data_IF_419154459105
#
_entry.id   IF_419154459105
#
_cell.length_a   1.000
_cell.length_b   1.000
_cell.length_c   1.000
_cell.angle_alpha   90.00
_cell.angle_beta   90.00
_cell.angle_gamma   90.00
#
_symmetry.space_group_name_H-M   'P 1'
#
loop_
_entity.id
_entity.type
_entity.pdbx_description
1 polymer ?
#
# COMPACT_ATOMS: atom_id res chain seq x y z
N UNK A 1 -10.49 16.93 29.54
CA UNK A 1 -10.19 17.31 27.79
C UNK A 1 -9.72 15.80 27.26
N UNK A 2 -10.81 15.52 26.37
CA UNK A 2 -10.38 14.38 26.00
C UNK A 2 -9.10 14.48 24.82
N UNK A 3 -7.59 14.21 24.97
CA UNK A 3 -7.10 13.62 23.63
C UNK A 3 -7.61 13.27 22.07
N UNK A 4 -7.50 14.55 21.07
CA UNK A 4 -8.36 13.56 19.59
C UNK A 4 -7.20 12.59 19.36
N UNK A 5 -7.60 11.38 19.65
CA UNK A 5 -6.55 10.02 19.47
C UNK A 5 -6.65 10.22 17.88
N UNK A 6 -5.40 10.45 16.92
CA UNK A 6 -4.78 9.93 16.30
C UNK A 6 -5.49 9.23 14.31
N UNK A 7 -6.60 9.75 14.80
CA UNK A 7 -7.63 8.63 13.12
C UNK A 7 -6.76 9.66 11.92
N UNK A 8 -6.75 11.14 12.04
CA UNK A 8 -6.46 11.88 10.94
C UNK A 8 -4.53 11.64 10.26
N UNK A 9 -3.97 10.79 11.34
CA UNK A 9 -2.59 10.55 11.18
C UNK A 9 -2.39 9.40 10.50
N UNK A 10 -3.33 8.55 9.39
CA UNK A 10 -3.11 7.26 9.87
C UNK A 10 -2.96 7.37 8.01
N UNK A 11 -2.15 6.55 7.68
CA UNK A 11 -2.00 5.78 6.88
C UNK A 11 -1.72 4.22 6.11
N UNK A 12 -1.99 3.43 5.11
CA UNK A 12 -1.68 2.33 4.77
C UNK A 12 -0.28 2.23 3.80
N UNK A 13 0.60 1.55 4.44
CA UNK A 13 1.76 1.23 3.23
C UNK A 13 1.59 0.10 3.09
N UNK A 14 1.13 -0.81 1.78
CA UNK A 14 1.58 -1.95 1.39
C UNK A 14 2.72 -2.38 0.00
N UNK A 15 3.41 -3.28 0.42
CA UNK A 15 4.51 -3.35 -0.17
C UNK A 15 4.12 -4.87 -1.05
N UNK A 16 4.77 -4.65 -1.80
CA UNK A 16 5.11 -5.97 -2.98
C UNK A 16 6.49 -5.70 -3.00
N UNK A 17 7.14 -7.08 -2.58
CA UNK A 17 8.59 -7.57 -3.28
C UNK A 17 8.80 -8.79 -3.83
N UNK A 18 10.09 -8.88 -4.29
CA UNK A 18 10.47 -10.50 -5.01
C UNK A 18 11.91 -10.87 -4.63
N UNK A 19 12.80 -9.70 -4.39
CA UNK A 19 13.79 -9.63 -3.61
C UNK A 19 14.32 -8.98 -2.03
N UNK A 20 13.29 -8.54 -1.91
CA UNK A 20 12.95 -7.86 -0.39
C UNK A 20 13.74 -6.34 -0.19
N UNK A 21 13.74 -5.76 -1.44
CA UNK A 21 14.33 -4.36 -1.21
C UNK A 21 12.54 -3.35 -1.26
N UNK A 22 11.99 -3.64 -1.94
CA UNK A 22 10.66 -2.78 -1.62
C UNK A 22 10.46 -3.21 0.20
N UNK A 23 10.39 -4.38 0.55
CA UNK A 23 10.08 -4.44 1.76
C UNK A 23 10.71 -3.70 3.13
N UNK A 24 12.18 -3.36 2.49
CA UNK A 24 13.07 -2.38 3.01
C UNK A 24 12.80 -0.98 2.75
N UNK A 25 12.73 -0.58 1.55
CA UNK A 25 11.54 0.66 1.46
C UNK A 25 10.86 1.07 2.23
N UNK A 26 9.55 0.15 2.57
CA UNK A 26 8.42 0.11 3.43
C UNK A 26 8.92 0.41 4.94
N UNK A 27 10.02 0.00 5.10
CA UNK A 27 9.96 -0.60 6.46
C UNK A 27 10.81 1.17 6.89
N UNK A 28 11.55 1.53 6.01
CA UNK A 28 11.98 2.78 6.45
C UNK A 28 11.02 3.60 6.73
N UNK A 29 9.96 3.97 5.51
CA UNK A 29 8.72 4.20 5.66
C UNK A 29 8.05 4.34 6.57
N UNK A 30 8.04 3.74 7.47
CA UNK A 30 7.01 2.92 8.54
C UNK A 30 7.98 3.96 9.82
N UNK A 31 9.21 3.61 9.77
CA UNK A 31 9.93 3.99 10.57
C UNK A 31 9.59 5.87 10.63
N UNK A 32 10.16 6.13 9.61
CA UNK A 32 10.02 7.90 9.50
C UNK A 32 8.91 8.31 9.86
N UNK A 33 7.65 7.83 9.52
CA UNK A 33 6.55 7.84 9.81
C UNK A 33 6.24 8.24 11.07
N UNK A 34 6.35 6.95 11.64
CA UNK A 34 6.44 7.00 13.24
C UNK A 34 6.94 8.13 14.01
N UNK A 35 8.10 8.35 13.35
CA UNK A 35 8.81 9.90 13.95
C UNK A 35 8.31 11.38 13.87
N UNK A 36 7.31 11.14 13.14
CA UNK A 36 6.84 12.24 12.47
C UNK A 36 5.50 12.25 13.33
N UNK A 37 5.26 11.37 14.18
CA UNK A 37 3.77 10.66 14.64
C UNK A 37 2.52 10.69 13.67
N UNK A 38 3.02 9.89 12.41
CA UNK A 38 2.20 9.31 11.33
C UNK A 38 1.84 7.76 12.26
N UNK A 39 0.87 7.15 11.70
CA UNK A 39 0.65 5.81 11.87
C UNK A 39 0.97 5.19 10.45
N UNK A 40 1.79 3.86 9.94
CA UNK A 40 1.98 3.79 8.98
C UNK A 40 1.74 2.68 9.39
N UNK A 41 0.33 1.89 8.84
CA UNK A 41 0.16 0.31 9.12
C UNK A 41 0.42 -0.42 7.77
N UNK A 42 1.82 -0.87 7.88
CA UNK A 42 2.76 -1.46 7.02
C UNK A 42 2.02 -2.82 6.90
N UNK A 43 1.52 -3.39 5.51
CA UNK A 43 1.32 -5.05 5.19
C UNK A 43 2.06 -5.48 3.67
N UNK A 44 2.03 -6.53 3.73
CA UNK A 44 2.22 -7.06 2.24
C UNK A 44 1.35 -7.63 1.27
N UNK A 45 1.26 -7.07 0.12
CA UNK A 45 0.20 -7.32 -0.54
C UNK A 45 -0.12 -8.72 -0.93
N UNK A 46 0.25 -9.76 -0.68
CA UNK A 46 -0.04 -11.07 -0.97
C UNK A 46 -0.91 -11.58 0.15
N UNK A 47 -0.65 -10.78 1.70
CA UNK A 47 -1.81 -10.65 2.98
C UNK A 47 -2.79 -9.94 3.02
N UNK A 48 -2.92 -9.08 1.90
CA UNK A 48 -4.16 -7.61 2.04
C UNK A 48 -5.64 -8.38 1.84
N UNK A 49 -5.62 -9.54 2.48
CA UNK A 49 -7.47 -9.31 2.88
C UNK A 49 -7.81 -8.04 2.96
N UNK A 50 -8.00 -7.07 3.00
CA UNK A 50 -8.39 -5.58 3.30
C UNK A 50 -9.41 -5.27 1.74
N UNK A 51 -10.64 -5.13 1.46
CA UNK A 51 -11.13 -4.21 0.95
C UNK A 51 -10.78 -3.22 0.81
N UNK A 52 -9.53 -2.35 -0.35
CA UNK A 52 -9.76 -1.14 -0.43
C UNK A 52 -10.93 -0.33 -0.71
N UNK A 53 -11.67 -1.10 -1.33
CA UNK A 53 -12.95 -0.66 -1.72
C UNK A 53 -13.96 0.19 -0.06
N UNK A 54 -13.71 -0.12 1.10
CA UNK A 54 -13.72 0.83 2.36
C UNK A 54 -12.91 1.24 2.87
N UNK A 55 -11.70 1.41 2.33
CA UNK A 55 -10.51 2.07 3.06
C UNK A 55 -10.49 3.51 2.86
N UNK A 56 -10.74 4.29 3.96
CA UNK A 56 -10.65 5.97 3.46
C UNK A 56 -9.37 6.33 3.97
N UNK A 57 -8.67 6.33 5.00
CA UNK A 57 -6.64 6.25 5.41
C UNK A 57 -6.73 6.51 3.50
N UNK A 58 -5.48 7.20 3.37
CA UNK A 58 -4.17 7.40 2.65
C UNK A 58 -3.51 6.29 2.11
N UNK A 59 -3.34 5.48 1.14
CA UNK A 59 -2.40 4.15 0.47
C UNK A 59 -1.36 4.55 -0.27
N UNK A 60 -0.32 4.41 0.67
CA UNK A 60 0.84 4.15 -0.24
C UNK A 60 1.56 2.64 -0.60
N UNK A 61 1.57 2.39 -2.12
CA UNK A 61 2.06 1.45 -2.62
C UNK A 61 3.70 1.27 -2.52
N UNK A 62 4.38 0.31 -2.61
CA UNK A 62 5.61 -0.02 -2.80
C UNK A 62 5.80 -1.15 -3.82
N UNK A 63 6.00 -1.05 -4.63
CA UNK A 63 6.44 -2.22 -5.56
C UNK A 63 7.20 -2.34 -6.21
N UNK A 64 8.29 -3.35 -6.06
CA UNK A 64 9.91 -3.66 -6.93
C UNK A 64 8.82 -4.68 -8.42
N UNK A 65 9.22 -4.04 -9.60
CA UNK A 65 9.04 -4.91 -10.96
C UNK A 65 10.40 -5.43 -11.32
N UNK A 66 10.32 -6.90 -11.76
CA UNK A 66 11.27 -7.45 -12.18
C UNK A 66 11.39 -7.91 -13.64
N UNK A 67 12.27 -7.43 -14.41
CA UNK A 67 12.28 -7.81 -15.90
C UNK A 67 11.66 -6.78 -16.74
N UNK A 68 10.77 -6.93 -17.92
CA UNK A 68 9.85 -7.09 -18.29
C UNK A 68 8.82 -5.97 -18.19
N UNK A 69 8.34 -5.53 -16.23
CA UNK A 69 7.32 -4.96 -16.06
C UNK A 69 6.49 -5.67 -15.03
N UNK A 70 6.70 -6.98 -14.97
CA UNK A 70 5.71 -8.10 -14.59
C UNK A 70 6.25 -7.61 -12.59
N UNK A 71 4.89 -7.25 -11.91
CA UNK A 71 4.46 -7.73 -10.55
C UNK A 71 5.54 -8.87 -9.92
N UNK A 72 5.92 -8.29 -8.58
CA UNK A 72 6.53 -9.55 -8.40
C UNK A 72 5.25 -10.77 -7.64
N UNK A 73 5.42 -11.63 -7.33
CA UNK A 73 4.88 -12.98 -6.97
C UNK A 73 3.79 -12.46 -5.67
N UNK A 74 4.08 -11.71 -5.31
CA UNK A 74 3.83 -10.92 -3.69
C UNK A 74 2.50 -9.93 -3.73
N UNK A 75 2.52 -9.49 -5.21
CA UNK A 75 1.21 -8.32 -5.74
C UNK A 75 0.55 -9.28 -6.90
N UNK A 76 0.83 -10.11 -7.60
CA UNK A 76 0.21 -10.75 -8.82
C UNK A 76 -1.20 -11.07 -7.89
N UNK A 77 -1.42 -11.26 -7.32
CA UNK A 77 -3.22 -11.58 -6.36
C UNK A 77 -2.95 -10.02 -6.36
N UNK A 78 -3.14 -8.96 -5.99
CA UNK A 78 -3.93 -8.14 -5.85
C UNK A 78 -3.90 -7.15 -6.85
N UNK A 79 -2.67 -7.35 -7.74
CA UNK A 79 -2.65 -6.38 -9.20
C UNK A 79 -4.09 -7.62 -10.32
N UNK A 80 -4.38 -8.70 -10.27
CA UNK A 80 -5.37 -9.20 -10.19
C UNK A 80 -6.73 -8.82 -9.78
N UNK A 81 -6.83 -8.75 -8.72
CA UNK A 81 -8.36 -7.92 -7.88
C UNK A 81 -7.97 -6.50 -8.43
N UNK A 82 -7.88 -5.77 -8.40
CA UNK A 82 -7.92 -4.34 -8.97
C UNK A 82 -8.23 -4.41 -10.20
N UNK A 83 -7.68 -5.34 -11.46
CA UNK A 83 -7.85 -5.51 -12.87
C UNK A 83 -9.33 -6.13 -13.25
N UNK A 84 -10.18 -6.43 -12.16
CA UNK A 84 -11.30 -6.88 -12.35
C UNK A 84 -12.26 -6.41 -13.15
N UNK A 85 -12.91 -6.93 -14.60
CA UNK A 85 -13.47 -5.74 -15.48
C UNK A 85 -14.84 -5.87 -15.17
N UNK A 86 -15.37 -6.11 -13.81
CA UNK A 86 -16.26 -6.24 -12.99
C UNK A 86 -16.73 -4.59 -12.22
N UNK A 87 -15.60 -4.24 -11.82
CA UNK A 87 -15.43 -3.07 -10.76
C UNK A 87 -16.06 -2.23 -11.53
N UNK A 88 -17.19 -0.73 -10.95
CA UNK A 88 -17.56 -0.18 -11.69
C UNK A 88 -16.48 0.97 -11.69
N UNK A 89 -16.02 2.14 -13.00
CA UNK A 89 -15.22 3.14 -13.19
C UNK A 89 -14.74 3.85 -11.46
N UNK A 90 -16.00 4.24 -10.65
CA UNK A 90 -15.60 5.24 -9.72
C UNK A 90 -15.28 4.29 -8.17
N UNK A 91 -15.08 2.86 -9.04
CA UNK A 91 -14.99 1.83 -7.45
C UNK A 91 -13.59 2.52 -6.52
N UNK A 92 -12.68 3.18 -6.84
CA UNK A 92 -12.01 3.51 -5.67
C UNK A 92 -11.86 5.27 -5.93
N UNK A 93 -12.75 5.73 -6.42
CA UNK A 93 -12.62 7.44 -6.30
C UNK A 93 -12.53 7.86 -5.46
N UNK A 94 -12.91 7.36 -4.10
CA UNK A 94 -12.61 7.59 -2.59
C UNK A 94 -11.31 7.57 -2.10
N UNK A 95 -10.07 6.72 -3.11
CA UNK A 95 -8.96 6.28 -2.28
C UNK A 95 -8.26 7.11 -2.92
N UNK A 96 -7.22 7.89 -2.02
CA UNK A 96 -6.10 8.45 -2.10
C UNK A 96 -4.79 7.73 -1.75
N UNK A 97 -4.24 7.79 -2.59
CA UNK A 97 -2.94 6.83 -2.87
C UNK A 97 -1.36 7.14 -3.82
N UNK A 98 -0.75 7.27 -3.24
CA UNK A 98 0.88 6.93 -4.00
C UNK A 98 1.59 6.14 -4.30
N UNK A 99 1.89 5.34 -5.46
CA UNK A 99 2.61 4.81 -6.02
C UNK A 99 4.10 4.60 -6.22
N UNK A 100 5.08 3.56 -5.53
CA UNK A 100 6.39 4.11 -5.32
C UNK A 100 7.03 2.55 -6.55
N UNK A 101 7.84 3.11 -7.32
CA UNK A 101 8.05 1.88 -8.01
C UNK A 101 10.13 1.73 -7.55
N UNK A 102 10.06 0.40 -6.87
CA UNK A 102 11.39 -0.08 -6.67
C UNK A 102 12.27 -0.99 -8.36
N UNK A 103 13.18 -0.22 -8.50
CA UNK A 103 13.74 -1.04 -9.72
C UNK A 103 14.81 -1.27 -9.11
N UNK A 104 14.91 -2.91 -9.37
CA UNK A 104 16.31 -3.60 -9.14
C UNK A 104 16.85 -4.51 -9.48
#
# INVERSE_FOLDING_TARGET
MPERGNADQRFLLLYGSQKGLAQCLSQDIQEQAEQQGLCAERHCLSRTGRALAHERAPVVIVVSTTGDGEPPDTAIKFVRSIQLKGLPPNHFCHLHYTLLGAFT
#
